data_IF_885000579223
#
_entry.id   IF_885000579223
#
_cell.length_a   1.000
_cell.length_b   1.000
_cell.length_c   1.000
_cell.angle_alpha   90.00
_cell.angle_beta   90.00
_cell.angle_gamma   90.00
#
_symmetry.space_group_name_H-M   'P 1'
#
loop_
_entity.id
_entity.type
_entity.pdbx_description
1 polymer ?
#
# COMPACT_ATOMS: atom_id res chain seq x y z
N UNK A 1 -17.39 -1.67 29.45
CA UNK A 1 -16.34 -2.55 30.13
C UNK A 1 -15.94 -3.37 28.81
N UNK A 2 -16.60 -4.00 27.88
CA UNK A 2 -16.20 -4.63 26.88
C UNK A 2 -15.51 -3.44 25.73
N UNK A 3 -16.17 -2.84 25.06
CA UNK A 3 -15.32 -1.78 24.14
C UNK A 3 -14.42 -1.25 24.29
N UNK A 4 -13.77 -1.01 25.61
CA UNK A 4 -12.56 -0.83 26.25
C UNK A 4 -12.03 -2.00 26.15
N UNK A 5 -11.74 -2.80 26.70
CA UNK A 5 -10.91 -4.41 25.93
C UNK A 5 -10.82 -4.20 24.40
N UNK A 6 -11.91 -4.45 23.94
CA UNK A 6 -11.61 -4.90 22.60
C UNK A 6 -10.54 -3.66 21.80
N UNK A 7 -10.48 -1.79 22.32
CA UNK A 7 -9.81 -1.20 21.92
C UNK A 7 -8.51 -1.42 22.20
N UNK A 8 -8.09 -1.47 23.54
CA UNK A 8 -7.31 -1.74 24.16
C UNK A 8 -6.21 -3.06 23.12
N UNK A 9 -7.24 -4.34 22.99
CA UNK A 9 -6.64 -5.39 22.11
C UNK A 9 -6.09 -4.83 20.85
N UNK A 10 -7.23 -4.08 20.21
CA UNK A 10 -6.55 -3.33 19.09
C UNK A 10 -5.14 -2.42 18.59
N UNK A 11 -5.27 -1.98 19.67
CA UNK A 11 -3.97 -1.34 19.82
C UNK A 11 -2.57 -1.90 20.40
N UNK A 12 -2.83 -3.15 21.25
CA UNK A 12 -1.52 -4.08 21.28
C UNK A 12 -1.56 -4.82 19.82
N UNK A 13 -2.35 -5.21 19.16
CA UNK A 13 -2.47 -5.70 17.65
C UNK A 13 -1.91 -5.01 16.92
N UNK A 14 -2.25 -3.47 16.48
CA UNK A 14 -1.43 -2.52 15.70
C UNK A 14 -0.04 -2.35 16.24
N UNK A 15 0.43 -2.34 17.61
CA UNK A 15 2.07 -2.53 18.01
C UNK A 15 2.30 -3.59 17.53
N UNK A 16 1.96 -4.77 18.02
CA UNK A 16 2.52 -6.32 17.53
C UNK A 16 2.77 -6.08 15.70
N UNK A 17 2.04 -5.37 15.00
CA UNK A 17 2.34 -4.88 13.62
C UNK A 17 3.07 -4.14 12.92
N UNK A 18 3.70 -3.73 13.90
CA UNK A 18 4.58 -2.40 13.29
C UNK A 18 5.80 -3.15 12.39
N UNK A 19 6.45 -4.52 13.42
CA UNK A 19 7.73 -4.75 12.41
C UNK A 19 7.26 -5.69 11.11
N UNK A 20 6.32 -6.02 11.06
CA UNK A 20 4.90 -6.53 9.74
C UNK A 20 5.46 -5.27 8.64
N UNK A 21 4.94 -4.04 9.51
CA UNK A 21 4.64 -2.74 8.36
C UNK A 21 6.08 -2.76 7.71
N UNK A 22 7.48 -2.44 9.09
CA UNK A 22 8.59 -2.19 8.40
C UNK A 22 9.03 -3.37 7.63
N UNK A 23 8.93 -4.26 8.02
CA UNK A 23 9.72 -5.45 6.52
C UNK A 23 8.68 -5.56 5.20
N UNK A 24 7.46 -5.15 5.38
CA UNK A 24 6.87 -5.09 4.59
C UNK A 24 7.25 -3.71 3.23
N UNK A 25 7.71 -2.48 4.23
CA UNK A 25 7.99 -1.74 3.39
C UNK A 25 9.76 -2.05 2.86
N UNK A 26 10.36 -2.15 3.71
CA UNK A 26 11.91 -3.17 3.18
C UNK A 26 12.11 -3.72 2.00
N UNK A 27 11.06 -4.64 2.66
CA UNK A 27 10.88 -5.82 0.93
C UNK A 27 10.49 -5.35 -0.02
N UNK A 28 9.55 -4.24 -0.48
CA UNK A 28 9.11 -3.57 -1.06
C UNK A 28 10.31 -2.56 -1.64
N UNK A 29 10.96 -2.06 -1.33
CA UNK A 29 12.29 -1.08 -1.75
C UNK A 29 13.50 -2.39 -2.53
N UNK A 30 13.49 -3.24 -1.69
CA UNK A 30 14.29 -4.59 -2.29
C UNK A 30 13.65 -4.79 -3.67
N UNK A 31 12.03 -5.25 -3.56
CA UNK A 31 11.57 -5.68 -4.60
C UNK A 31 11.70 -4.54 -5.67
N UNK A 32 11.53 -3.61 -5.82
CA UNK A 32 11.82 -2.88 -6.80
C UNK A 32 13.05 -2.46 -7.46
N UNK A 33 13.92 -3.01 -6.70
CA UNK A 33 15.37 -3.23 -7.32
C UNK A 33 15.54 -4.39 -8.70
N UNK A 34 14.62 -5.36 -8.49
CA UNK A 34 14.55 -6.47 -9.16
C UNK A 34 14.09 -6.19 -10.89
N UNK A 35 13.72 -4.44 -10.80
CA UNK A 35 12.90 -3.84 -11.91
C UNK A 35 14.46 -2.65 -12.34
N UNK A 36 14.37 -2.75 -13.84
CA UNK A 36 15.29 -1.72 -14.43
C UNK A 36 15.54 -0.64 -13.42
N UNK A 37 16.94 0.08 -13.32
CA UNK A 37 16.97 0.78 -12.44
C UNK A 37 16.10 2.34 -12.22
N UNK A 38 15.80 2.76 -13.64
CA UNK A 38 14.60 3.79 -14.28
C UNK A 38 13.52 3.63 -13.54
N UNK A 39 12.92 2.22 -13.55
CA UNK A 39 11.83 2.15 -12.90
C UNK A 39 11.08 2.42 -11.43
N UNK A 40 12.46 2.09 -11.02
CA UNK A 40 12.57 2.43 -9.17
C UNK A 40 12.39 4.03 -9.42
N UNK A 41 13.27 4.23 -9.75
CA UNK A 41 13.60 5.45 -9.88
C UNK A 41 12.41 6.75 -9.95
N UNK A 42 11.68 6.13 -11.62
CA UNK A 42 10.76 7.10 -11.66
C UNK A 42 9.23 6.93 -10.60
N UNK A 43 9.55 5.25 -10.12
CA UNK A 43 8.30 5.39 -9.41
C UNK A 43 8.65 5.36 -8.00
N UNK A 44 9.67 6.17 -7.59
CA UNK A 44 10.27 7.29 -6.17
C UNK A 44 9.91 8.74 -6.60
N UNK A 45 10.27 9.02 -7.88
CA UNK A 45 9.41 10.02 -8.14
C UNK A 45 8.13 10.65 -8.28
N UNK A 46 7.19 10.19 -8.85
CA UNK A 46 6.10 9.19 -8.91
C UNK A 46 5.35 9.95 -7.06
N UNK A 47 5.88 9.45 -6.18
CA UNK A 47 5.61 9.72 -4.92
C UNK A 47 5.99 10.85 -4.46
N UNK A 48 7.13 11.02 -4.49
CA UNK A 48 7.67 12.47 -4.08
C UNK A 48 6.87 13.44 -5.34
N UNK A 49 6.43 13.29 -5.81
CA UNK A 49 5.77 14.59 -6.47
C UNK A 49 4.40 14.12 -6.15
N UNK A 50 3.62 13.34 -6.25
CA UNK A 50 2.17 13.49 -5.42
C UNK A 50 1.98 14.00 -4.01
N UNK A 51 3.32 13.97 -3.25
CA UNK A 51 3.81 14.58 -1.89
C UNK A 51 3.82 15.44 -1.49
N UNK A 52 4.63 16.35 -2.81
CA UNK A 52 4.66 17.70 -3.06
C UNK A 52 3.24 18.41 -3.19
N UNK A 53 2.97 18.08 -4.63
CA UNK A 53 1.42 18.52 -5.00
C UNK A 53 0.40 18.68 -4.27
N UNK A 54 -0.03 17.44 -3.14
CA UNK A 54 -0.89 17.35 -2.21
C UNK A 54 -0.15 18.53 -1.22
N UNK A 55 1.10 19.02 -1.02
CA UNK A 55 1.30 19.87 0.36
C UNK A 55 0.73 20.76 -0.26
N UNK A 56 0.50 21.65 -1.65
CA UNK A 56 0.32 22.70 -2.63
C UNK A 56 -1.29 22.47 -2.87
N UNK A 57 -2.32 21.77 -3.47
CA UNK A 57 -3.04 21.40 -4.11
C UNK A 57 -4.13 21.06 -3.39
N UNK A 58 -4.08 20.51 -2.62
CA UNK A 58 -5.14 19.35 -1.64
C UNK A 58 -6.32 19.19 -2.07
N UNK A 59 -6.58 18.94 -3.48
CA UNK A 59 -8.18 18.96 -4.42
C UNK A 59 -8.18 17.33 -5.13
N UNK A 60 -7.44 16.64 -4.34
CA UNK A 60 -7.09 15.18 -4.67
C UNK A 60 -8.24 14.07 -4.35
N UNK A 61 -8.87 14.79 -3.14
CA UNK A 61 -10.13 13.72 -2.22
C UNK A 61 -11.03 13.83 -3.57
N UNK A 62 -11.66 14.58 -4.37
CA UNK A 62 -12.78 14.39 -4.88
C UNK A 62 -12.59 12.85 -6.54
N UNK A 63 -11.05 13.20 -6.31
CA UNK A 63 -10.73 12.11 -7.62
C UNK A 63 -10.40 10.55 -6.39
N UNK A 64 -9.86 10.85 -5.33
CA UNK A 64 -9.69 9.46 -4.83
C UNK A 64 -11.40 9.17 -4.66
N UNK A 65 -12.38 10.08 -3.81
CA UNK A 65 -13.89 9.28 -3.44
C UNK A 65 -14.29 8.76 -5.00
N UNK A 66 -13.88 9.28 -6.02
CA UNK A 66 -14.30 8.79 -7.06
C UNK A 66 -13.83 7.30 -7.58
N UNK A 67 -12.81 7.11 -7.36
CA UNK A 67 -11.82 6.34 -7.05
C UNK A 67 -12.85 4.80 -6.22
N UNK A 68 -13.06 5.25 -5.25
CA UNK A 68 -13.70 4.31 -3.69
C UNK A 68 -14.79 4.32 -4.33
N UNK A 69 -15.93 5.11 -4.76
CA UNK A 69 -16.75 4.95 -5.28
C UNK A 69 -17.18 3.55 -6.16
N UNK A 70 -16.20 4.01 -7.34
CA UNK A 70 -16.03 2.96 -8.38
C UNK A 70 -16.17 1.32 -8.20
N UNK A 71 -14.65 1.49 -7.08
CA UNK A 71 -14.44 -0.02 -6.40
C UNK A 71 -15.38 -0.51 -5.74
N UNK A 72 -16.45 0.12 -4.55
CA UNK A 72 -17.20 0.15 -4.01
C UNK A 72 -18.56 -1.06 -4.94
N UNK A 73 -18.64 -0.15 -6.34
CA UNK A 73 -19.20 -0.54 -7.00
C UNK A 73 -19.36 -1.97 -7.53
N UNK A 74 -17.91 -2.26 -7.94
CA UNK A 74 -17.56 -3.11 -8.84
C UNK A 74 -17.37 -3.92 -7.31
N UNK A 75 -17.32 -4.15 -5.98
CA UNK A 75 -17.03 -5.26 -4.94
C UNK A 75 -17.88 -5.10 -4.22
N UNK A 76 -19.31 -4.74 -4.58
CA UNK A 76 -20.84 -4.52 -4.28
C UNK A 76 -21.50 -6.44 -3.68
N UNK A 77 -20.35 -7.67 -4.51
CA UNK A 77 -20.53 -8.59 -4.22
C UNK A 77 -19.87 -9.11 -2.59
N UNK A 78 -19.23 -8.11 -2.32
CA UNK A 78 -18.92 -8.80 -0.92
C UNK A 78 -19.44 -7.91 0.34
N UNK A 79 -20.37 -7.29 0.32
CA UNK A 79 -21.05 -6.23 1.09
C UNK A 79 -21.23 -7.54 2.21
N UNK A 80 -21.00 -6.84 4.11
CA UNK A 80 -20.64 -5.75 4.17
C UNK A 80 -19.23 -5.21 4.20
N UNK A 81 -18.15 -6.07 3.60
CA UNK A 81 -16.75 -5.91 3.28
C UNK A 81 -16.88 -4.86 2.45
N UNK A 82 -17.65 -4.76 1.38
CA UNK A 82 -17.26 -4.11 0.27
C UNK A 82 -15.93 -2.43 0.43
N UNK A 83 -16.43 -1.91 1.41
CA UNK A 83 -15.57 -0.58 2.28
C UNK A 83 -14.52 -0.73 2.53
N UNK A 84 -13.99 -2.13 2.52
CA UNK A 84 -12.64 -2.57 3.61
C UNK A 84 -12.04 -2.75 2.36
N UNK A 85 -12.48 -3.47 1.54
CA UNK A 85 -12.22 -4.34 0.12
C UNK A 85 -11.71 -2.60 -1.03
N UNK A 86 -12.43 -2.09 -0.87
CA UNK A 86 -11.82 -0.71 -1.77
C UNK A 86 -10.97 -0.09 -1.36
N UNK A 87 -10.71 0.01 0.12
CA UNK A 87 -9.62 0.80 0.45
C UNK A 87 -8.72 0.11 0.32
N UNK A 88 -8.44 -1.11 0.21
CA UNK A 88 -7.28 -1.82 0.07
C UNK A 88 -7.11 -1.97 -1.77
N UNK A 89 -7.81 -2.10 -2.45
CA UNK A 89 -7.48 -1.95 -3.65
C UNK A 89 -7.53 -0.78 -4.64
N UNK A 90 -5.99 -0.28 -4.92
CA UNK A 90 -5.84 0.37 -5.18
C UNK A 90 -5.97 0.98 -6.73
N UNK A 91 -7.47 1.26 -7.15
CA UNK A 91 -8.14 1.82 -8.41
C UNK A 91 -6.97 2.12 -9.09
N UNK A 92 -6.79 3.77 -8.93
CA UNK A 92 -5.85 4.40 -9.87
C UNK A 92 -4.58 3.69 -10.72
N UNK A 93 -4.13 2.86 -9.58
CA UNK A 93 -2.74 2.44 -9.58
C UNK A 93 -2.97 1.03 -10.69
N UNK A 94 -4.04 0.60 -10.26
CA UNK A 94 -4.16 -0.80 -10.82
C UNK A 94 -4.82 -0.56 -12.88
N UNK A 95 -5.89 0.99 -12.99
CA UNK A 95 -5.60 1.34 -13.94
C UNK A 95 -4.82 1.61 -14.54
N UNK A 96 -3.24 2.43 -14.51
CA UNK A 96 -2.52 2.70 -15.06
C UNK A 96 -1.82 1.60 -15.22
N UNK A 97 -1.54 0.58 -14.35
CA UNK A 97 -0.78 -0.50 -14.65
C UNK A 97 -1.49 -1.49 -15.76
N UNK A 98 -2.73 -1.96 -15.62
CA UNK A 98 -3.32 -2.42 -17.37
C UNK A 98 -3.46 -1.50 -18.41
N UNK A 99 -3.71 0.32 -18.02
CA UNK A 99 -3.34 0.50 -19.41
C UNK A 99 -2.00 0.20 -19.91
N UNK A 100 -0.52 0.10 -19.16
CA UNK A 100 0.41 -0.23 -19.24
C UNK A 100 1.01 -1.88 -20.10
N UNK A 101 0.00 -2.64 -19.57
CA UNK A 101 0.16 -3.98 -20.14
C UNK A 101 -0.74 -4.23 -21.50
N UNK A 102 -1.79 -3.07 -21.88
CA UNK A 102 -2.21 -3.29 -22.61
C UNK A 102 -1.10 -2.31 -24.24
N UNK A 103 -0.57 -1.00 -23.78
CA UNK A 103 0.12 -0.86 -24.55
C UNK A 103 1.57 -1.48 -24.90
N UNK A 104 2.04 -1.85 -23.42
CA UNK A 104 3.01 -2.79 -24.16
C UNK A 104 2.57 -3.53 -24.78
N UNK A 105 1.54 -4.85 -24.81
CA UNK A 105 1.24 -6.33 -25.76
C UNK A 105 1.08 -5.90 -26.98
N UNK A 106 -0.13 -4.65 -27.11
CA UNK A 106 -0.93 -4.65 -28.25
C UNK A 106 0.08 -3.44 -29.27
N UNK A 107 0.56 -2.63 -28.42
CA UNK A 107 1.21 -1.57 -29.10
C UNK A 107 2.92 -1.24 -29.26
N UNK A 108 3.58 -2.36 -28.47
CA UNK A 108 4.96 -2.66 -28.45
C UNK A 108 5.77 -1.39 -27.96
N UNK A 109 4.76 -0.63 -27.48
CA UNK A 109 5.77 0.71 -26.91
C UNK A 109 6.28 0.00 -25.39
N UNK A 110 7.70 -0.35 -25.32
CA UNK A 110 8.32 -0.55 -24.15
C UNK A 110 8.71 0.49 -23.76
N UNK A 111 9.59 1.47 -24.72
CA UNK A 111 10.77 2.72 -24.23
C UNK A 111 9.79 3.73 -23.47
N UNK A 112 8.36 3.72 -23.13
CA UNK A 112 7.60 5.08 -22.30
C UNK A 112 7.22 4.06 -20.68
N UNK A 113 8.19 3.01 -20.39
CA UNK A 113 7.65 2.03 -19.44
C UNK A 113 8.06 3.19 -18.31
N UNK A 114 9.19 3.72 -17.90
CA UNK A 114 9.60 4.39 -16.77
C UNK A 114 8.75 5.74 -16.64
N UNK A 115 8.07 6.38 -17.49
CA UNK A 115 7.03 7.02 -17.65
C UNK A 115 5.48 6.38 -17.09
N UNK A 116 5.17 5.69 -17.02
CA UNK A 116 3.97 4.62 -16.33
C UNK A 116 4.39 4.69 -15.24
N UNK A 117 5.64 3.98 -14.66
CA UNK A 117 5.79 3.82 -13.51
C UNK A 117 6.10 5.21 -12.51
N UNK A 118 6.05 6.16 -13.30
CA UNK A 118 6.11 7.77 -12.25
C UNK A 118 4.41 7.65 -12.17
N UNK A 119 3.64 7.41 -12.96
CA UNK A 119 2.00 7.59 -12.87
C UNK A 119 1.93 6.69 -11.55
N UNK A 120 2.35 5.24 -11.59
CA UNK A 120 2.06 4.04 -10.94
C UNK A 120 2.52 4.43 -8.95
N UNK A 121 4.07 5.01 -9.01
CA UNK A 121 4.31 5.89 -7.91
C UNK A 121 3.35 6.67 -7.03
N UNK A 122 2.95 7.60 -8.13
CA UNK A 122 1.74 8.85 -7.74
C UNK A 122 0.90 8.46 -7.17
N UNK A 123 0.12 7.44 -8.16
CA UNK A 123 -1.02 6.61 -7.79
C UNK A 123 -1.17 5.85 -6.45
N UNK A 124 -0.09 5.64 -6.36
CA UNK A 124 0.40 4.68 -5.11
C UNK A 124 0.63 5.38 -3.83
N UNK A 125 1.10 6.67 -3.89
CA UNK A 125 1.50 7.63 -2.88
C UNK A 125 -0.10 8.00 -2.55
N UNK A 126 -0.83 8.56 -3.46
CA UNK A 126 -2.27 9.00 -3.30
C UNK A 126 -3.47 8.31 -2.99
N UNK A 127 -3.33 6.94 -2.89
CA UNK A 127 -4.43 5.68 -2.48
C UNK A 127 -3.89 5.69 -0.99
N UNK A 128 -2.52 5.21 -0.87
CA UNK A 128 -1.79 5.11 1.09
C UNK A 128 -2.31 6.59 1.24
N UNK A 129 -1.95 8.03 1.11
CA UNK A 129 -2.08 8.74 1.80
C UNK A 129 -3.92 9.54 1.93
N UNK A 130 -4.51 9.62 0.77
CA UNK A 130 -6.02 9.69 1.23
C UNK A 130 -6.60 8.68 1.94
N UNK A 131 -6.04 7.55 1.74
CA UNK A 131 -7.37 6.09 2.32
C UNK A 131 -6.78 6.44 4.18
N UNK A 132 -5.20 6.42 4.66
CA UNK A 132 -5.09 7.05 5.97
C UNK A 132 -6.23 7.98 5.92
N UNK A 133 -5.96 9.08 5.41
CA UNK A 133 -6.83 10.52 6.23
C UNK A 133 -8.37 10.11 6.29
N UNK A 134 -9.04 9.57 5.23
CA UNK A 134 -10.35 8.95 5.12
C UNK A 134 -10.64 8.35 6.42
N UNK A 135 -9.89 7.13 6.66
CA UNK A 135 -10.10 6.48 7.83
C UNK A 135 -9.61 7.14 9.43
N UNK A 136 -8.25 8.20 9.58
CA UNK A 136 -8.40 9.14 10.33
C UNK A 136 -9.53 9.85 10.85
N UNK A 137 -10.62 10.44 9.80
CA UNK A 137 -11.51 10.93 10.05
C UNK A 137 -13.30 10.27 10.67
N UNK A 138 -12.97 9.11 10.41
CA UNK A 138 -13.75 8.12 11.01
C UNK A 138 -13.76 7.63 12.24
N UNK A 139 -12.36 8.08 12.79
CA UNK A 139 -12.21 8.07 14.74
C UNK A 139 -12.15 9.20 15.17
N UNK A 140 -13.01 9.23 16.35
CA UNK A 140 -13.02 10.58 17.08
C UNK A 140 -12.27 10.81 18.39
N UNK A 141 -11.37 9.25 18.44
CA UNK A 141 -10.89 9.31 20.00
C UNK A 141 -9.94 10.03 20.18
N UNK A 142 -9.22 10.58 21.12
CA UNK A 142 -7.64 11.22 20.79
C UNK A 142 -6.64 10.23 20.57
N UNK A 143 -6.79 8.67 21.13
CA UNK A 143 -5.71 7.63 20.36
C UNK A 143 -6.82 6.97 19.65
N UNK A 144 -6.25 6.79 18.68
CA UNK A 144 -7.18 6.33 17.26
C UNK A 144 -6.60 4.57 17.50
N UNK A 145 -6.52 3.82 18.01
CA UNK A 145 -6.43 2.19 17.86
C UNK A 145 -7.06 1.17 16.31
N UNK A 146 -8.35 1.84 16.63
CA UNK A 146 -8.54 1.45 14.96
C UNK A 146 -8.14 1.37 14.05
N UNK A 147 -7.90 3.00 13.69
CA UNK A 147 -7.26 3.45 12.77
C UNK A 147 -5.97 3.13 12.88
N UNK A 148 -4.90 2.61 13.79
CA UNK A 148 -3.81 2.15 13.76
C UNK A 148 -3.86 1.02 13.19
N UNK A 149 -4.65 -0.01 13.87
CA UNK A 149 -4.36 -1.50 13.54
C UNK A 149 -5.35 -1.47 11.99
N UNK A 150 -6.42 -0.78 11.64
CA UNK A 150 -6.69 -0.96 10.03
C UNK A 150 -5.75 -0.51 8.87
N UNK A 151 -4.90 0.06 9.35
CA UNK A 151 -3.97 1.22 8.42
C UNK A 151 -3.07 0.48 8.22
N UNK A 152 -2.67 -0.49 9.27
CA UNK A 152 -1.15 -1.65 9.41
C UNK A 152 -1.75 -2.57 8.32
N UNK A 153 -3.02 -2.97 8.59
CA UNK A 153 -3.34 -4.34 7.62
C UNK A 153 -3.21 -3.51 6.01
N UNK A 154 -4.09 -2.65 6.22
CA UNK A 154 -4.84 -1.93 4.83
C UNK A 154 -3.14 -1.58 3.56
N UNK A 155 -2.34 -1.09 4.43
CA UNK A 155 -0.58 -0.43 3.84
C UNK A 155 -0.13 -2.16 3.58
N UNK A 156 -0.30 -3.05 4.25
CA UNK A 156 0.66 -4.75 3.72
C UNK A 156 0.27 -4.95 3.29
N UNK A 157 -1.64 -5.14 2.85
CA UNK A 157 -2.14 -5.50 1.94
C UNK A 157 -2.07 -4.48 0.38
N UNK A 158 -2.21 -3.55 0.26
CA UNK A 158 -1.78 -2.66 -0.90
C UNK A 158 -0.18 -2.89 -1.28
N UNK A 159 0.54 -2.53 -0.13
CA UNK A 159 1.72 -3.40 -0.63
C UNK A 159 1.63 -4.74 -2.02
N UNK A 160 1.54 -6.06 -1.53
CA UNK A 160 1.25 -7.33 -1.03
C UNK A 160 0.42 -6.78 -2.80
N UNK A 161 -0.50 -6.68 -2.69
CA UNK A 161 -1.36 -6.47 -4.47
C UNK A 161 -0.51 -5.54 -5.47
N UNK A 162 0.36 -5.10 -5.00
CA UNK A 162 1.40 -3.86 -5.55
C UNK A 162 2.50 -4.69 -6.56
N UNK A 163 2.94 -5.79 -5.85
CA UNK A 163 3.79 -6.61 -5.62
C UNK A 163 3.16 -7.60 -6.83
N UNK A 164 2.22 -7.59 -6.60
CA UNK A 164 1.36 -9.09 -7.58
C UNK A 164 1.06 -8.20 -8.69
N UNK A 165 0.89 -7.86 -9.20
CA UNK A 165 0.41 -6.31 -10.25
C UNK A 165 2.25 -6.11 -11.17
N UNK A 166 2.79 -6.08 -9.96
CA UNK A 166 3.91 -5.37 -11.06
C UNK A 166 4.47 -7.13 -11.78
N UNK A 167 4.55 -8.35 -10.50
CA UNK A 167 4.75 -9.80 -11.19
C UNK A 167 4.12 -9.70 -12.61
N UNK A 168 2.65 -9.16 -12.37
CA UNK A 168 1.67 -9.59 -13.88
C UNK A 168 2.26 -8.87 -15.36
N UNK A 169 2.62 -7.50 -14.86
CA UNK A 169 2.75 -6.68 -15.89
C UNK A 169 3.87 -7.07 -16.80
N UNK A 170 4.89 -7.21 -15.63
CA UNK A 170 6.72 -7.23 -16.02
C UNK A 170 6.74 -8.88 -16.66
N UNK A 171 5.58 -9.71 -16.14
CA UNK A 171 6.47 -10.84 -16.63
C UNK A 171 7.10 -11.60 -15.61
N UNK A 172 7.35 -11.09 -14.27
CA UNK A 172 8.56 -11.91 -13.17
C UNK A 172 7.83 -12.40 -12.00
N UNK A 173 8.33 -13.45 -11.55
CA UNK A 173 7.23 -14.14 -10.61
C UNK A 173 8.10 -14.11 -9.00
N UNK A 174 8.23 -12.97 -8.48
CA UNK A 174 9.02 -12.15 -7.54
C UNK A 174 8.52 -12.51 -6.66
N UNK A 175 7.18 -12.53 -6.16
CA UNK A 175 6.04 -12.33 -5.31
C UNK A 175 6.58 -13.65 -4.55
N UNK A 176 6.98 -14.55 -4.30
CA UNK A 176 7.30 -15.39 -3.03
C UNK A 176 8.32 -15.19 -2.52
N UNK A 177 9.84 -14.74 -3.41
CA UNK A 177 10.95 -14.01 -2.40
C UNK A 177 10.58 -13.04 -2.20
N UNK A 178 9.88 -12.14 -2.21
CA UNK A 178 8.86 -11.06 -1.82
C UNK A 178 8.69 -11.30 -0.02
N UNK A 179 7.66 -11.97 -0.28
CA UNK A 179 6.84 -12.73 0.77
C UNK A 179 8.40 -13.33 2.14
N UNK A 180 8.95 -14.30 1.07
CA UNK A 180 10.63 -14.57 2.27
C UNK A 180 11.38 -13.42 3.06
N UNK A 181 12.04 -12.70 2.11
CA UNK A 181 12.57 -11.55 2.56
C UNK A 181 11.72 -10.92 3.59
N UNK A 182 10.65 -10.34 2.91
CA UNK A 182 9.72 -9.69 4.17
C UNK A 182 9.65 -10.52 5.51
N UNK A 183 9.30 -11.65 5.51
CA UNK A 183 9.30 -12.36 6.64
C UNK A 183 10.83 -12.29 7.77
N UNK A 184 11.31 -13.14 7.42
CA UNK A 184 12.86 -12.38 7.31
C UNK A 184 13.36 -11.47 8.15
N UNK A 185 12.85 -9.91 7.40
CA UNK A 185 12.91 -9.03 7.65
C UNK A 185 12.07 -8.82 9.53
N UNK A 186 10.94 -9.17 9.35
CA UNK A 186 10.18 -9.25 10.26
C UNK A 186 10.58 -9.96 11.20
N UNK A 187 11.14 -11.31 11.13
CA UNK A 187 11.88 -12.30 12.49
C UNK A 187 12.82 -11.42 12.57
N UNK A 188 13.75 -10.66 12.53
CA UNK A 188 15.08 -10.29 13.11
C UNK A 188 14.27 -9.02 13.55
N UNK A 189 13.38 -8.43 13.13
CA UNK A 189 12.90 -7.03 14.32
C UNK A 189 12.68 -7.37 14.86
N UNK A 190 11.51 -8.58 15.54
CA UNK A 190 11.12 -8.85 16.49
C UNK A 190 11.89 -9.72 17.13
N UNK A 191 12.80 -10.54 16.82
CA UNK A 191 14.18 -11.09 17.70
C UNK A 191 15.13 -9.94 18.20
N UNK A 192 15.34 -8.68 17.88
CA UNK A 192 15.69 -7.49 18.08
C UNK A 192 15.10 -6.89 19.12
N UNK A 193 13.72 -6.58 19.01
CA UNK A 193 13.11 -5.80 19.84
C UNK A 193 12.87 -6.81 21.59
N UNK A 194 12.15 -7.84 20.84
CA UNK A 194 12.29 -8.73 22.08
C UNK A 194 13.91 -9.21 22.92
N UNK A 195 14.99 -8.84 22.85
CA UNK A 195 16.28 -9.01 23.20
C UNK A 195 16.40 -7.72 24.15
N UNK A 196 15.93 -6.75 23.40
CA UNK A 196 16.60 -5.31 24.06
C UNK A 196 15.75 -5.29 25.10
N UNK A 197 14.13 -5.77 24.96
CA UNK A 197 13.61 -5.33 25.99
C UNK A 197 13.49 -5.77 27.11
N UNK A 198 14.00 -7.27 27.31
CA UNK A 198 14.44 -8.34 27.98
C UNK A 198 15.33 -8.42 28.56
N UNK A 199 16.77 -7.80 28.11
CA UNK A 199 18.11 -7.49 28.14
C UNK A 199 18.89 -9.08 28.20
N UNK A 200 18.09 -9.64 27.39
CA UNK A 200 18.62 -10.92 26.98
C UNK A 200 19.82 -10.92 26.15
#
# INVERSE_FOLDING_TARGET
>A
MGDFIITMLKFFLAVLMLPIVIATFVGFEHHLVNYPTSHGEFFRWGIFSFLITFLFLYQFWGVYEFGQRSMQSLLSFLDPADKIAARIFPFYLTIIMLLFYVSKTFLGVSRVSPYYMFFVGFAFAMHILLTAQDMQQEETTPIKPTYFFWMSVIFVAIILLTVVLFDLVFDKWTFTRFLHEMRETAESIYRLSFNRAFRI
#
